data_IF_248003600666
#
_entry.id   IF_248003600666
#
_cell.length_a   1.000
_cell.length_b   1.000
_cell.length_c   1.000
_cell.angle_alpha   90.00
_cell.angle_beta   90.00
_cell.angle_gamma   90.00
#
_symmetry.space_group_name_H-M   'P 1'
#
loop_
_entity.id
_entity.type
_entity.pdbx_description
1 polymer ?
#
# COMPACT_ATOMS: atom_id res chain seq x y z
N UNK A 1 -21.55 -2.69 20.32
CA UNK A 1 -20.80 -2.73 20.25
C UNK A 1 -19.14 -2.65 19.93
N UNK A 2 -18.72 -4.09 19.87
CA UNK A 2 -17.11 -4.44 19.53
C UNK A 2 -17.26 -3.83 17.83
N UNK A 3 -18.30 -3.65 16.89
CA UNK A 3 -18.13 -3.20 15.54
C UNK A 3 -17.71 -1.89 15.43
N UNK A 4 -18.48 -1.22 16.52
CA UNK A 4 -17.83 0.42 16.52
C UNK A 4 -16.58 0.78 17.08
N UNK A 5 -15.99 -0.24 18.25
CA UNK A 5 -14.92 -0.40 18.55
C UNK A 5 -13.50 -0.46 17.10
N UNK A 6 -13.97 -1.73 16.71
CA UNK A 6 -13.11 -2.51 15.27
C UNK A 6 -12.97 -1.41 14.61
N UNK A 7 -13.94 -0.26 14.17
CA UNK A 7 -14.25 1.04 12.98
C UNK A 7 -13.62 1.69 13.53
N UNK A 8 -13.38 2.79 14.93
CA UNK A 8 -12.88 3.56 15.46
C UNK A 8 -11.27 3.42 15.51
N UNK A 9 -10.74 2.29 15.33
CA UNK A 9 -9.52 2.05 15.50
C UNK A 9 -9.08 1.90 13.93
N UNK A 10 -9.84 1.62 13.14
CA UNK A 10 -9.38 1.33 11.87
C UNK A 10 -9.37 2.67 11.10
N UNK A 11 -10.18 3.58 11.64
CA UNK A 11 -10.26 4.82 10.76
C UNK A 11 -8.87 5.58 10.93
N UNK A 12 -8.76 5.58 12.44
CA UNK A 12 -7.21 6.87 12.92
C UNK A 12 -6.37 7.18 11.95
N UNK A 13 -5.85 5.90 11.35
CA UNK A 13 -4.55 6.55 9.73
C UNK A 13 -5.09 7.48 9.04
N UNK A 14 -6.31 6.56 8.46
CA UNK A 14 -7.00 7.63 7.39
C UNK A 14 -7.54 9.22 8.06
N UNK A 15 -7.99 8.97 9.08
CA UNK A 15 -8.57 10.33 9.16
C UNK A 15 -7.30 11.42 9.38
N UNK A 16 -6.19 10.76 10.11
CA UNK A 16 -5.13 11.62 9.87
C UNK A 16 -4.59 12.07 8.96
N UNK A 17 -4.38 10.92 7.67
CA UNK A 17 -4.08 11.85 6.50
C UNK A 17 -4.89 12.76 5.86
N UNK A 18 -6.43 12.44 6.08
CA UNK A 18 -7.27 13.24 5.77
C UNK A 18 -7.30 15.16 6.54
N UNK A 19 -7.09 14.83 7.25
CA UNK A 19 -6.90 15.87 8.50
C UNK A 19 -5.02 16.58 8.01
N UNK A 20 -4.58 16.30 7.58
CA UNK A 20 -3.28 16.73 7.28
C UNK A 20 -3.15 17.47 5.70
N UNK A 21 -3.71 18.34 5.48
CA UNK A 21 -3.82 18.66 3.99
C UNK A 21 -2.29 18.62 2.99
N UNK A 22 -1.21 19.15 3.70
CA UNK A 22 0.19 18.75 3.34
C UNK A 22 0.63 17.59 2.70
N UNK A 23 0.26 16.51 3.47
CA UNK A 23 -0.04 14.73 3.23
C UNK A 23 -0.76 14.92 2.11
N UNK A 24 -2.07 15.06 2.11
CA UNK A 24 -2.69 14.51 0.62
C UNK A 24 -2.32 15.39 -0.48
N UNK A 25 -1.68 16.53 -0.59
CA UNK A 25 -1.13 16.95 -1.86
C UNK A 25 0.17 16.24 -2.08
N UNK A 26 1.30 15.73 -0.81
CA UNK A 26 2.18 15.11 -1.35
C UNK A 26 1.83 13.84 -1.68
N UNK A 27 0.90 13.55 -1.55
CA UNK A 27 0.46 11.66 -1.74
C UNK A 27 -0.04 12.09 -3.53
N UNK A 28 -1.03 12.87 -3.70
CA UNK A 28 -1.36 13.29 -4.93
C UNK A 28 -0.26 13.43 -6.10
N UNK A 29 0.58 14.84 -5.92
CA UNK A 29 1.65 15.08 -6.86
C UNK A 29 2.89 13.60 -6.82
N UNK A 30 3.25 12.99 -5.87
CA UNK A 30 4.40 11.64 -6.22
C UNK A 30 3.27 10.37 -6.73
N UNK A 31 1.99 10.25 -6.37
CA UNK A 31 1.27 9.64 -7.25
C UNK A 31 1.33 9.58 -8.86
N UNK A 32 0.88 11.31 -9.32
CA UNK A 32 0.88 11.69 -10.46
C UNK A 32 2.60 11.45 -11.06
N UNK A 33 3.41 12.03 -10.34
CA UNK A 33 4.64 12.08 -11.08
C UNK A 33 5.38 10.70 -11.12
N UNK A 34 4.77 9.80 -10.81
CA UNK A 34 5.33 7.99 -10.52
C UNK A 34 4.54 7.44 -11.39
N UNK A 35 3.05 7.91 -11.73
CA UNK A 35 2.70 7.37 -13.08
C UNK A 35 3.00 8.02 -14.66
N UNK A 36 3.24 8.85 -14.48
CA UNK A 36 3.68 9.75 -15.84
C UNK A 36 5.42 9.47 -15.68
N UNK A 37 6.04 9.32 -14.86
CA UNK A 37 7.66 8.79 -15.21
C UNK A 37 7.50 7.43 -15.65
N UNK A 38 6.95 6.40 -15.01
CA UNK A 38 6.26 5.06 -15.43
C UNK A 38 6.33 5.40 -16.78
N UNK A 39 4.79 5.61 -16.82
CA UNK A 39 4.35 5.27 -18.72
C UNK A 39 5.30 5.85 -19.70
N UNK A 40 6.03 7.13 -18.97
CA UNK A 40 7.19 7.78 -20.12
C UNK A 40 8.16 6.95 -20.40
N UNK A 41 9.19 6.65 -19.30
CA UNK A 41 9.53 5.54 -19.71
C UNK A 41 9.44 4.04 -20.12
N UNK A 42 8.58 3.51 -19.90
CA UNK A 42 8.40 2.51 -20.78
C UNK A 42 7.35 2.83 -21.98
N UNK A 43 7.03 3.09 -22.41
CA UNK A 43 6.31 3.82 -23.71
C UNK A 43 7.48 4.83 -24.52
N UNK A 44 9.04 5.10 -24.04
CA UNK A 44 9.82 5.17 -24.77
C UNK A 44 10.92 4.18 -24.98
N UNK A 45 10.75 3.01 -24.01
CA UNK A 45 11.69 1.82 -24.41
C UNK A 45 10.94 1.22 -25.15
N UNK A 46 9.50 0.84 -25.52
CA UNK A 46 8.74 0.20 -26.15
C UNK A 46 8.52 0.76 -28.06
N UNK A 47 9.19 2.22 -27.90
CA UNK A 47 8.98 3.11 -29.03
C UNK A 47 8.87 2.58 -30.39
N UNK A 48 10.47 1.55 -29.96
CA UNK A 48 10.81 0.79 -31.41
C UNK A 48 11.02 -0.73 -31.62
N UNK A 49 10.13 -1.03 -30.17
CA UNK A 49 10.18 -2.88 -30.24
C UNK A 49 8.73 -3.03 -30.81
N UNK A 50 8.82 -4.25 -31.47
CA UNK A 50 7.60 -5.01 -31.36
C UNK A 50 7.30 -5.47 -30.27
N UNK A 51 6.18 -6.54 -30.80
CA UNK A 51 6.08 -7.52 -29.40
C UNK A 51 7.08 -8.43 -28.73
N UNK A 52 7.54 -7.73 -27.57
CA UNK A 52 8.41 -8.24 -27.30
C UNK A 52 8.23 -9.36 -25.87
N UNK A 53 8.75 -10.80 -25.75
CA UNK A 53 8.33 -11.59 -25.12
C UNK A 53 6.77 -12.10 -24.89
N UNK A 54 5.84 -11.71 -26.06
CA UNK A 54 4.34 -12.29 -26.33
C UNK A 54 3.70 -10.90 -25.48
N UNK A 55 4.42 -9.69 -25.46
CA UNK A 55 3.26 -8.63 -24.54
C UNK A 55 3.56 -7.39 -25.88
N UNK A 56 2.24 -6.69 -25.98
CA UNK A 56 2.83 -5.25 -26.88
C UNK A 56 2.72 -4.12 -25.81
N UNK A 57 3.28 -3.24 -26.27
CA UNK A 57 3.55 -2.14 -25.65
C UNK A 57 2.68 -1.27 -24.28
N UNK A 58 1.38 -1.94 -24.86
CA UNK A 58 0.08 -0.94 -24.12
C UNK A 58 -0.07 -1.89 -23.02
N UNK A 59 0.11 -3.29 -23.31
CA UNK A 59 0.29 -4.18 -21.86
C UNK A 59 1.37 -4.14 -21.04
N UNK A 60 2.44 -3.81 -21.76
CA UNK A 60 3.30 -3.64 -21.02
C UNK A 60 3.50 -2.06 -19.94
N UNK A 61 2.97 -1.32 -20.63
CA UNK A 61 2.33 0.24 -20.04
C UNK A 61 1.72 -0.17 -18.93
N UNK A 62 0.40 -1.00 -19.19
CA UNK A 62 -0.86 -1.12 -17.92
C UNK A 62 -0.44 -2.09 -16.87
N UNK A 63 0.52 -2.79 -17.16
CA UNK A 63 1.20 -4.04 -16.13
C UNK A 63 1.71 -2.58 -14.93
N UNK A 64 3.05 -1.97 -15.97
CA UNK A 64 3.58 -0.95 -15.01
C UNK A 64 3.34 -0.22 -14.44
N UNK A 65 1.72 0.45 -14.88
CA UNK A 65 0.94 1.27 -14.00
C UNK A 65 0.46 1.13 -13.15
N UNK A 66 0.07 -0.09 -13.17
CA UNK A 66 -0.77 -1.09 -12.38
C UNK A 66 0.07 -1.23 -10.86
N UNK A 67 1.01 -2.11 -11.42
CA UNK A 67 2.40 -1.92 -10.32
C UNK A 67 2.42 -0.62 -9.16
N UNK A 68 2.85 0.50 -10.14
CA UNK A 68 2.68 1.82 -9.38
C UNK A 68 1.44 1.87 -8.35
N UNK A 69 -0.19 1.49 -9.09
CA UNK A 69 -1.21 2.00 -8.03
C UNK A 69 -0.91 1.18 -7.16
N UNK A 70 -0.84 -0.64 -7.60
CA UNK A 70 -0.68 -1.85 -6.42
C UNK A 70 0.65 -1.05 -5.20
N UNK A 71 1.45 -0.51 -5.74
CA UNK A 71 2.40 0.02 -4.25
C UNK A 71 1.94 1.21 -3.44
N UNK A 72 0.61 1.66 -3.68
CA UNK A 72 -0.31 2.35 -2.48
C UNK A 72 -0.72 2.09 -1.76
N UNK A 73 -1.28 0.79 -2.02
CA UNK A 73 -1.69 -0.59 -0.92
C UNK A 73 -0.84 -0.64 0.03
N UNK A 74 0.60 -0.95 -0.22
CA UNK A 74 1.09 -1.33 0.58
C UNK A 74 2.62 -0.35 1.27
N UNK A 75 2.15 1.11 0.93
CA UNK A 75 2.94 2.13 1.21
C UNK A 75 2.55 3.04 2.52
N UNK A 76 1.76 2.56 2.90
CA UNK A 76 1.27 3.46 3.92
C UNK A 76 2.03 3.63 5.32
N UNK A 77 1.91 4.94 5.39
CA UNK A 77 3.11 5.41 6.38
C UNK A 77 2.99 5.79 7.88
N UNK A 78 2.88 4.23 8.42
CA UNK A 78 2.64 3.93 9.64
C UNK A 78 4.37 4.51 10.43
N UNK A 79 5.22 4.83 9.55
CA UNK A 79 6.29 5.40 10.33
C UNK A 79 5.40 6.91 10.60
N UNK A 80 4.79 7.88 9.39
CA UNK A 80 4.83 8.91 9.86
C UNK A 80 3.91 9.09 10.91
N UNK A 81 2.91 7.87 11.49
CA UNK A 81 1.82 7.76 12.20
C UNK A 81 2.72 7.88 13.99
N UNK A 82 4.16 7.50 13.86
CA UNK A 82 4.87 7.33 15.05
C UNK A 82 4.13 6.13 15.74
N UNK A 83 3.57 4.79 15.55
CA UNK A 83 2.64 3.88 16.19
C UNK A 83 3.04 2.83 15.12
N UNK A 84 4.73 2.74 15.38
CA UNK A 84 5.40 1.21 15.29
C UNK A 84 5.74 0.64 15.87
N UNK A 85 5.83 -0.57 15.80
CA UNK A 85 6.76 -1.42 17.29
C UNK A 85 7.97 -0.31 17.41
N UNK A 86 8.95 -0.70 16.21
CA UNK A 86 10.18 -0.15 16.11
C UNK A 86 10.25 0.88 16.86
N UNK A 87 9.30 1.76 17.09
CA UNK A 87 9.12 3.55 17.11
C UNK A 87 9.00 3.62 18.61
N UNK A 88 7.74 2.24 19.22
CA UNK A 88 7.92 2.76 20.44
C UNK A 88 9.28 1.93 21.27
N UNK A 89 9.66 0.98 20.34
CA UNK A 89 10.67 0.32 21.36
C UNK A 89 12.00 1.38 21.50
N UNK A 90 12.18 2.49 20.17
CA UNK A 90 13.28 2.99 20.29
C UNK A 90 13.11 4.48 21.29
N UNK A 91 11.40 4.97 21.95
CA UNK A 91 10.99 5.83 22.73
C UNK A 91 10.60 5.88 24.03
N UNK A 92 10.71 4.02 24.46
CA UNK A 92 10.64 2.86 25.27
C UNK A 92 9.39 3.74 25.74
N UNK A 93 8.46 3.55 24.74
CA UNK A 93 6.49 3.85 25.24
C UNK A 93 6.26 2.57 24.50
N UNK A 94 7.17 1.60 24.86
CA UNK A 94 6.04 -0.20 24.60
C UNK A 94 5.22 -0.63 25.16
N UNK A 95 5.26 -0.14 26.54
CA UNK A 95 4.36 -0.26 27.73
C UNK A 95 3.61 0.10 27.38
N UNK A 96 2.87 1.33 26.60
CA UNK A 96 1.44 1.52 26.27
C UNK A 96 0.56 0.84 25.56
N UNK A 97 1.54 0.21 24.69
CA UNK A 97 0.75 -0.60 23.38
C UNK A 97 0.22 -2.23 24.51
N UNK A 98 1.05 -2.47 25.01
CA UNK A 98 -0.05 -3.41 26.09
C UNK A 98 -1.05 -3.25 26.76
N UNK A 99 -0.85 -1.93 27.52
CA UNK A 99 -1.91 -1.28 28.34
C UNK A 99 -3.39 -1.19 27.54
N UNK A 100 -3.44 -0.96 26.27
CA UNK A 100 -4.53 -0.77 25.22
C UNK A 100 -5.71 -1.88 25.39
N UNK A 101 -6.99 -1.79 25.41
CA UNK A 101 -7.91 -2.44 25.51
C UNK A 101 -8.36 -3.19 25.01
N UNK A 102 -7.12 -3.71 24.02
CA UNK A 102 -7.32 -4.44 22.38
C UNK A 102 -6.08 -5.23 22.55
N UNK A 103 -6.06 -6.90 22.06
CA UNK A 103 -4.92 -7.59 21.77
C UNK A 103 -4.38 -6.67 20.83
N UNK A 104 -2.67 -7.20 20.65
CA UNK A 104 -2.35 -6.08 19.81
C UNK A 104 -2.17 -6.75 18.60
N UNK A 105 -2.72 -7.67 18.15
CA UNK A 105 -3.32 -8.81 16.68
C UNK A 105 -3.96 -8.29 16.14
N UNK A 106 -5.19 -8.40 16.85
CA UNK A 106 -6.36 -7.43 16.49
C UNK A 106 -6.18 -5.98 16.36
N UNK A 107 -5.41 -4.76 17.17
CA UNK A 107 -5.21 -3.75 16.47
C UNK A 107 -4.16 -3.01 15.35
N UNK A 108 -3.30 -4.55 15.32
CA UNK A 108 -2.69 -4.36 14.29
C UNK A 108 -3.85 -4.91 12.70
N UNK A 109 -4.25 -5.76 12.96
CA UNK A 109 -5.58 -6.27 11.55
C UNK A 109 -6.50 -4.92 11.53
N UNK A 110 -6.69 -4.50 12.46
CA UNK A 110 -7.96 -2.93 11.88
C UNK A 110 -7.04 -1.87 11.49
N UNK A 111 -6.19 -1.87 12.37
CA UNK A 111 -5.64 -0.72 11.49
C UNK A 111 -4.90 -0.39 10.11
N UNK A 112 -4.68 -1.67 10.28
CA UNK A 112 -3.70 -2.01 8.64
C UNK A 112 -5.06 -2.10 7.80
N UNK A 113 -5.76 -2.47 8.41
CA UNK A 113 -7.51 -2.62 6.90
C UNK A 113 -7.55 -1.07 7.16
N UNK A 114 -7.66 -0.29 7.89
CA UNK A 114 -8.27 1.42 7.38
C UNK A 114 -7.02 2.04 6.11
N UNK A 115 -5.95 1.48 7.01
CA UNK A 115 -4.73 2.14 5.69
C UNK A 115 -4.94 1.15 4.39
N UNK A 116 -5.09 0.12 4.21
CA UNK A 116 -5.34 -0.49 3.01
C UNK A 116 -6.97 0.08 2.07
N UNK A 117 -7.55 0.11 2.94
CA UNK A 117 -8.90 0.73 2.07
C UNK A 117 -8.42 2.15 1.66
N UNK A 118 -7.70 3.11 2.64
CA UNK A 118 -7.38 4.97 2.46
C UNK A 118 -6.23 4.44 0.88
N UNK A 119 -5.36 3.56 0.68
CA UNK A 119 -4.60 3.58 -0.31
C UNK A 119 -5.41 2.80 -1.49
N UNK A 120 -6.47 1.89 -1.22
CA UNK A 120 -7.19 1.36 -1.92
C UNK A 120 -8.17 2.26 -2.90
N UNK A 121 -8.61 3.03 -2.24
CA UNK A 121 -9.29 4.60 -2.94
C UNK A 121 -8.19 5.43 -3.76
N UNK A 122 -7.71 5.73 -3.31
CA UNK A 122 -6.49 6.30 -4.24
C UNK A 122 -6.10 5.63 -5.45
N UNK A 123 -5.61 4.26 -5.22
CA UNK A 123 -5.21 3.66 -5.91
C UNK A 123 -6.38 3.24 -7.20
N UNK A 124 -7.98 3.20 -6.43
CA UNK A 124 -8.94 3.18 -7.52
C UNK A 124 -9.37 4.51 -8.27
N UNK A 125 -8.99 5.65 -7.53
CA UNK A 125 -8.98 6.86 -8.17
C UNK A 125 -8.10 7.27 -9.26
N UNK A 126 -6.45 6.69 -9.03
CA UNK A 126 -5.95 6.96 -9.90
C UNK A 126 -5.92 6.01 -10.96
N UNK A 127 -6.78 4.14 -10.80
CA UNK A 127 -6.67 3.55 -11.73
C UNK A 127 -7.99 4.54 -12.97
N UNK A 128 -9.30 4.74 -12.28
CA UNK A 128 -10.11 5.01 -13.00
C UNK A 128 -9.47 6.56 -13.83
N UNK A 129 -8.73 7.36 -13.51
CA UNK A 129 -8.19 8.37 -14.08
C UNK A 129 -7.31 8.09 -15.33
N UNK A 130 -6.12 6.83 -15.41
CA UNK A 130 -5.80 6.31 -16.00
C UNK A 130 -6.24 5.61 -17.38
N UNK A 131 -7.46 4.99 -16.63
CA UNK A 131 -8.32 3.95 -17.42
C UNK A 131 -8.93 5.54 -18.72
N UNK A 132 -9.41 6.59 -17.98
CA UNK A 132 -9.53 7.61 -18.59
C UNK A 132 -9.22 8.04 -19.68
N UNK A 133 -7.85 8.56 -19.22
CA UNK A 133 -6.55 9.14 -20.05
C UNK A 133 -6.46 7.87 -21.15
N UNK A 134 -6.89 6.68 -21.35
CA UNK A 134 -5.82 5.52 -21.84
C UNK A 134 -4.90 5.37 -21.57
N UNK A 135 -4.04 5.19 -20.77
CA UNK A 135 -2.62 4.88 -20.47
C UNK A 135 -3.34 3.48 -19.71
N UNK A 136 -4.44 2.89 -19.17
CA UNK A 136 -4.46 1.26 -19.01
C UNK A 136 -5.39 0.88 -19.63
N UNK A 137 -5.35 -0.05 -20.07
CA UNK A 137 -6.47 -0.94 -20.86
C UNK A 137 -7.05 -1.80 -19.60
N UNK A 138 -8.82 -1.87 -20.48
CA UNK A 138 -9.46 -2.64 -19.21
C UNK A 138 -9.11 -4.24 -19.34
N UNK A 139 -9.22 -4.68 -18.13
CA UNK A 139 -9.40 -6.27 -18.06
C UNK A 139 -10.20 -6.93 -19.22
N UNK A 140 -9.46 -7.49 -20.07
CA UNK A 140 -9.83 -8.82 -21.45
C UNK A 140 -11.25 -9.22 -20.62
N UNK A 141 -11.57 -9.67 -19.10
CA UNK A 141 -12.56 -10.43 -18.61
C UNK A 141 -12.94 -9.88 -17.45
N UNK A 142 -13.80 -10.07 -17.14
CA UNK A 142 -14.41 -10.16 -15.64
C UNK A 142 -13.35 -11.15 -14.59
N UNK A 143 -13.05 -12.79 -15.51
CA UNK A 143 -12.69 -13.29 -14.96
C UNK A 143 -11.21 -13.30 -14.17
N UNK A 144 -10.32 -12.46 -15.31
CA UNK A 144 -8.88 -12.07 -15.54
C UNK A 144 -9.44 -11.07 -14.11
N UNK A 145 -9.92 -9.92 -13.36
CA UNK A 145 -10.02 -8.77 -13.09
C UNK A 145 -10.31 -9.60 -11.75
N UNK A 146 -11.25 -10.77 -11.66
CA UNK A 146 -11.13 -11.91 -10.83
C UNK A 146 -9.67 -12.07 -9.68
N UNK A 147 -9.11 -12.82 -10.60
CA UNK A 147 -7.48 -13.41 -10.47
C UNK A 147 -6.78 -12.42 -10.01
N UNK A 148 -6.84 -11.28 -10.61
CA UNK A 148 -6.06 -9.67 -10.17
C UNK A 148 -6.46 -9.22 -8.74
N UNK A 149 -8.20 -9.67 -8.81
CA UNK A 149 -8.42 -8.88 -6.88
C UNK A 149 -8.20 -10.04 -6.36
N UNK A 150 -7.92 -11.73 -6.70
CA UNK A 150 -7.28 -12.29 -5.58
C UNK A 150 -6.39 -12.31 -5.47
N UNK A 151 -5.02 -12.23 -6.10
CA UNK A 151 -3.86 -11.62 -6.33
C UNK A 151 -3.17 -10.75 -5.63
N UNK A 152 -3.94 -9.54 -5.58
CA UNK A 152 -3.89 -8.92 -4.70
C UNK A 152 -4.09 -8.87 -3.23
N UNK A 153 -5.58 -9.63 -2.56
CA UNK A 153 -5.60 -10.17 -1.65
C UNK A 153 -4.36 -10.95 -0.58
N UNK A 154 -3.95 -12.22 -1.71
CA UNK A 154 -3.16 -12.84 -1.07
C UNK A 154 -1.67 -12.20 -1.00
N UNK A 155 -1.56 -11.09 -1.91
CA UNK A 155 -0.42 -10.79 -1.33
C UNK A 155 -0.52 -9.74 -0.18
N UNK A 156 -1.61 -9.23 0.01
CA UNK A 156 -1.71 -8.54 1.53
C UNK A 156 -1.63 -9.06 2.26
N UNK A 157 -1.99 -10.34 2.12
CA UNK A 157 -2.54 -11.36 3.52
C UNK A 157 -0.82 -11.68 3.85
N UNK A 158 0.23 -12.12 3.29
CA UNK A 158 1.18 -12.32 3.18
C UNK A 158 2.19 -11.07 3.46
N UNK A 159 1.88 -9.98 2.96
CA UNK A 159 2.51 -9.13 3.83
C UNK A 159 1.84 -8.69 5.16
N UNK A 160 1.04 -9.14 5.68
CA UNK A 160 0.51 -9.12 6.91
C UNK A 160 1.27 -9.59 7.55
N UNK A 161 1.33 -11.19 7.70
CA UNK A 161 2.10 -12.00 8.54
C UNK A 161 3.40 -11.55 8.58
N UNK A 162 4.03 -10.94 7.52
CA UNK A 162 5.91 -10.94 7.37
C UNK A 162 6.14 -9.57 8.15
N UNK A 163 4.92 -8.65 7.97
CA UNK A 163 4.96 -7.37 9.11
C UNK A 163 4.71 -7.92 10.48
N UNK A 164 3.82 -9.16 10.80
CA UNK A 164 3.80 -9.55 11.88
C UNK A 164 5.14 -10.13 12.55
N UNK A 165 5.78 -10.85 11.87
CA UNK A 165 7.18 -11.84 12.20
C UNK A 165 8.00 -10.68 12.47
N UNK A 166 7.94 -9.16 11.86
CA UNK A 166 8.96 -8.64 11.51
C UNK A 166 8.88 -7.66 13.17
N UNK A 167 7.70 -7.23 13.64
CA UNK A 167 7.37 -6.52 14.83
C UNK A 167 7.69 -7.48 15.97
N UNK A 168 7.27 -9.04 15.96
CA UNK A 168 8.01 -9.95 16.68
C UNK A 168 9.54 -9.83 17.03
N UNK A 169 10.30 -9.59 15.30
CA UNK A 169 11.60 -9.70 15.49
C UNK A 169 12.35 -8.47 16.33
N UNK A 170 11.60 -7.42 16.72
CA UNK A 170 12.04 -6.43 17.04
C UNK A 170 12.20 -6.53 18.22
N UNK A 171 11.45 -6.86 18.98
CA UNK A 171 11.48 -7.13 20.57
C UNK A 171 12.81 -8.15 20.83
N UNK A 172 13.45 -8.79 20.21
CA UNK A 172 14.40 -9.97 19.97
C UNK A 172 15.83 -8.95 19.38
N UNK A 173 15.74 -8.17 18.73
CA UNK A 173 17.01 -7.51 17.86
C UNK A 173 16.90 -5.57 18.14
N UNK A 174 16.25 -5.82 18.93
CA UNK A 174 16.23 -3.79 18.94
C UNK A 174 16.41 -3.00 17.49
N UNK A 175 16.94 -3.67 16.56
CA UNK A 175 16.82 -2.93 15.34
C UNK A 175 17.11 -3.78 13.90
N UNK A 176 15.84 -3.45 13.90
CA UNK A 176 15.46 -4.36 12.58
C UNK A 176 14.85 -3.48 11.76
N UNK A 177 16.22 -2.64 11.33
CA UNK A 177 15.81 -1.30 10.12
C UNK A 177 16.22 -1.91 8.61
N UNK A 178 17.75 -2.87 8.78
CA UNK A 178 17.79 -3.72 7.93
C UNK A 178 16.92 -5.21 6.85
N UNK A 179 16.06 -5.53 8.21
CA UNK A 179 15.20 -6.60 7.70
C UNK A 179 14.08 -5.80 7.03
N UNK A 180 13.73 -4.52 7.11
CA UNK A 180 12.67 -3.66 6.78
C UNK A 180 13.18 -3.11 5.25
N UNK A 181 14.28 -2.95 5.16
CA UNK A 181 14.41 -2.39 3.74
C UNK A 181 14.93 -3.67 2.83
N UNK A 182 14.61 -4.34 3.24
CA UNK A 182 14.38 -5.76 1.96
C UNK A 182 12.92 -6.06 1.16
N UNK A 183 12.14 -5.38 2.36
CA UNK A 183 10.42 -5.17 1.75
C UNK A 183 10.02 -4.28 0.96
N UNK A 184 11.21 -3.05 1.04
CA UNK A 184 10.79 -1.91 0.94
C UNK A 184 11.14 -1.90 -0.61
#
# INVERSE_FOLDING_TARGET
MAVLHAWRAARVTPLGELHAPPRMTAVLVRLVVQVVLVASLWSGLYAHSGATAGMTREQAITYAVLAVLASRLRELDQYAGRDTVLQHMHFGTIVYWYLRPLPPARYHALRALGEQVYGAAWALGGYAVCLAAGVIEPPGSATVAGVFVLSLLLGQLVLYFVMLLLDQLCFWTIRNTSAMLILL
#
